data_IF_072250167444
#
_entry.id   IF_072250167444
#
_cell.length_a   1.000
_cell.length_b   1.000
_cell.length_c   1.000
_cell.angle_alpha   90.00
_cell.angle_beta   90.00
_cell.angle_gamma   90.00
#
_symmetry.space_group_name_H-M   'P 1'
#
loop_
_entity.id
_entity.type
_entity.pdbx_description
1 polymer ?
#
# COMPACT_ATOMS: atom_id res chain seq x y z
N UNK A 1 -8.74 -42.05 26.78
CA UNK A 1 -8.01 -43.47 26.51
C UNK A 1 -7.96 -43.47 28.37
N UNK A 2 -7.95 -44.95 29.01
CA UNK A 2 -7.33 -45.11 30.57
C UNK A 2 -6.22 -44.77 30.95
N UNK A 3 -5.59 -44.05 31.45
CA UNK A 3 -4.21 -43.80 32.12
C UNK A 3 -3.72 -42.32 31.35
N UNK A 4 -4.20 -41.77 30.45
CA UNK A 4 -4.09 -40.53 29.82
C UNK A 4 -4.86 -39.41 29.89
N UNK A 5 -4.49 -38.21 30.50
CA UNK A 5 -5.61 -36.99 30.21
C UNK A 5 -4.51 -35.70 29.86
N UNK A 6 -5.20 -34.66 29.77
CA UNK A 6 -5.28 -33.56 28.84
C UNK A 6 -4.82 -32.21 29.75
N UNK A 7 -4.13 -31.43 30.62
CA UNK A 7 -4.35 -29.73 30.82
C UNK A 7 -3.97 -29.21 30.00
N UNK A 8 -4.52 -27.79 30.33
CA UNK A 8 -4.55 -26.47 29.72
C UNK A 8 -4.04 -25.64 30.14
N UNK A 9 -2.45 -25.14 30.87
CA UNK A 9 -1.99 -24.90 31.68
C UNK A 9 -1.20 -23.40 31.18
N UNK A 10 -0.84 -22.28 32.28
CA UNK A 10 -0.31 -21.16 32.07
C UNK A 10 1.34 -21.38 32.39
N UNK A 11 2.42 -20.02 31.97
CA UNK A 11 3.46 -20.42 32.49
C UNK A 11 4.11 -20.74 33.26
N UNK A 12 3.47 -20.75 34.87
CA UNK A 12 3.12 -20.80 35.95
C UNK A 12 2.79 -22.76 36.28
N UNK A 13 2.55 -23.29 35.01
CA UNK A 13 2.05 -24.63 35.45
C UNK A 13 0.81 -25.07 35.60
N UNK A 14 -0.19 -23.65 35.94
CA UNK A 14 -1.38 -23.79 36.76
C UNK A 14 -2.80 -23.81 35.78
N UNK A 15 -3.53 -24.87 35.78
CA UNK A 15 -4.91 -24.66 35.57
C UNK A 15 -5.46 -23.21 35.12
N UNK A 16 -5.56 -23.28 33.42
CA UNK A 16 -6.18 -21.57 33.17
C UNK A 16 -7.63 -22.11 33.23
N UNK A 17 -8.65 -20.39 33.44
CA UNK A 17 -9.97 -20.60 33.25
C UNK A 17 -10.90 -21.10 32.07
N UNK A 18 -11.76 -21.33 32.26
CA UNK A 18 -12.18 -21.84 31.18
C UNK A 18 -12.55 -20.51 29.93
N UNK A 19 -12.13 -20.62 28.26
CA UNK A 19 -11.86 -19.31 27.55
C UNK A 19 -10.73 -18.63 27.59
N UNK A 20 -10.06 -18.88 28.51
CA UNK A 20 -8.75 -18.65 28.45
C UNK A 20 -7.26 -19.41 27.94
N UNK A 21 -6.88 -19.11 26.70
CA UNK A 21 -5.43 -19.98 25.95
C UNK A 21 -4.34 -20.07 27.15
N UNK A 22 -3.87 -21.24 27.12
CA UNK A 22 -2.96 -21.61 27.88
C UNK A 22 -2.20 -22.90 26.79
N UNK A 23 -0.72 -23.46 27.45
CA UNK A 23 -0.26 -24.10 26.74
C UNK A 23 -0.99 -25.68 27.21
N UNK A 24 -0.86 -26.45 26.25
CA UNK A 24 -1.74 -28.30 26.11
C UNK A 24 -0.32 -29.09 26.81
N UNK A 25 -0.34 -30.09 27.95
CA UNK A 25 0.00 -31.17 28.25
C UNK A 25 -0.56 -32.14 28.54
N UNK A 26 0.24 -32.99 27.96
CA UNK A 26 -0.14 -34.73 28.01
C UNK A 26 0.15 -35.03 29.34
N UNK A 27 0.06 -35.78 29.95
CA UNK A 27 -0.21 -36.78 31.29
C UNK A 27 -0.64 -38.07 31.53
N UNK A 28 -0.12 -38.49 33.15
CA UNK A 28 -0.79 -39.96 32.69
C UNK A 28 0.74 -41.46 32.17
N UNK A 29 0.15 -42.54 32.09
CA UNK A 29 1.03 -43.64 32.18
C UNK A 29 1.35 -43.72 30.65
N UNK A 30 0.95 -43.41 29.73
CA UNK A 30 1.21 -43.94 28.50
C UNK A 30 2.26 -42.71 27.31
N UNK A 31 2.63 -42.13 28.53
CA UNK A 31 3.95 -41.12 27.74
C UNK A 31 5.59 -42.15 27.65
N UNK A 32 5.80 -41.13 26.36
CA UNK A 32 7.10 -41.75 25.85
C UNK A 32 8.30 -41.29 26.66
N UNK A 33 9.27 -42.33 26.68
CA UNK A 33 10.41 -42.07 27.19
C UNK A 33 11.36 -40.79 27.66
N UNK A 34 11.35 -40.44 26.37
CA UNK A 34 11.80 -39.09 25.07
C UNK A 34 12.12 -39.50 24.12
N UNK A 35 12.62 -38.45 24.03
CA UNK A 35 13.43 -38.31 22.04
C UNK A 35 14.68 -38.87 21.97
N UNK A 36 14.89 -39.60 21.06
CA UNK A 36 15.48 -41.01 20.64
C UNK A 36 17.05 -40.36 20.06
N UNK A 37 18.20 -40.23 21.14
CA UNK A 37 19.02 -39.77 21.02
C UNK A 37 19.03 -38.03 21.37
N UNK A 38 18.20 -37.45 21.77
CA UNK A 38 18.33 -36.25 22.54
C UNK A 38 18.01 -35.98 23.63
N UNK A 39 18.59 -35.61 24.35
CA UNK A 39 18.58 -35.86 25.90
C UNK A 39 18.04 -34.30 25.74
N UNK A 40 18.51 -33.38 25.66
CA UNK A 40 18.31 -31.79 25.61
C UNK A 40 16.50 -31.67 24.73
N UNK A 41 15.91 -31.54 24.06
CA UNK A 41 14.80 -32.15 23.57
C UNK A 41 14.05 -32.41 24.78
N UNK A 42 14.26 -33.36 25.07
CA UNK A 42 13.64 -34.90 26.12
C UNK A 42 13.46 -33.95 27.12
N UNK A 43 14.47 -33.60 27.96
CA UNK A 43 14.64 -32.87 29.21
C UNK A 43 13.72 -31.51 29.05
N UNK A 44 13.36 -30.58 28.09
CA UNK A 44 12.43 -29.60 27.26
C UNK A 44 11.14 -29.94 27.47
N UNK A 45 11.03 -31.16 26.95
CA UNK A 45 9.62 -31.50 26.95
C UNK A 45 9.12 -32.17 27.31
N UNK A 46 9.36 -33.29 28.14
CA UNK A 46 9.16 -34.02 29.54
C UNK A 46 9.42 -33.14 30.70
N UNK A 47 9.09 -32.36 31.35
CA UNK A 47 9.04 -32.01 32.69
C UNK A 47 8.27 -32.80 33.51
N UNK A 48 8.41 -32.25 35.12
CA UNK A 48 7.94 -32.76 36.16
C UNK A 48 7.31 -31.75 37.15
N UNK A 49 6.17 -31.87 37.47
CA UNK A 49 4.99 -30.69 37.54
C UNK A 49 5.76 -30.39 39.02
N UNK A 50 6.01 -29.05 38.93
CA UNK A 50 6.73 -28.63 40.60
C UNK A 50 5.58 -29.04 41.80
N UNK A 51 4.22 -28.85 41.71
CA UNK A 51 3.42 -29.58 42.92
C UNK A 51 3.00 -30.91 42.89
N UNK A 52 2.65 -31.40 41.79
CA UNK A 52 1.98 -32.66 41.99
C UNK A 52 3.63 -33.82 41.54
N UNK A 53 4.25 -33.08 41.23
CA UNK A 53 5.39 -34.18 40.50
C UNK A 53 5.22 -35.05 39.55
N UNK A 54 4.58 -34.63 39.32
CA UNK A 54 3.86 -35.87 38.15
C UNK A 54 4.80 -35.62 36.76
N UNK A 55 4.88 -36.56 35.58
CA UNK A 55 5.47 -36.07 34.50
C UNK A 55 4.64 -35.84 33.55
N UNK A 56 4.65 -34.51 32.84
CA UNK A 56 3.90 -34.15 31.99
C UNK A 56 4.54 -34.33 30.64
N UNK A 57 4.42 -34.01 29.60
CA UNK A 57 4.43 -33.61 27.74
C UNK A 57 3.78 -32.64 27.49
N UNK A 58 4.79 -31.75 27.55
CA UNK A 58 4.45 -30.44 26.41
C UNK A 58 4.58 -30.76 25.19
N UNK A 59 3.15 -30.13 25.06
CA UNK A 59 2.60 -30.56 23.43
C UNK A 59 3.68 -29.96 22.51
N UNK A 60 3.41 -27.91 23.03
CA UNK A 60 4.13 -27.33 22.22
C UNK A 60 2.45 -26.69 21.30
N UNK A 61 1.43 -27.10 21.60
CA UNK A 61 -0.09 -26.67 21.25
C UNK A 61 -0.55 -25.55 22.33
N UNK A 62 -1.45 -24.40 21.67
CA UNK A 62 -2.19 -23.69 22.43
C UNK A 62 -3.47 -24.22 22.34
N UNK A 63 -4.09 -24.54 23.68
CA UNK A 63 -5.57 -24.21 23.64
C UNK A 63 -6.15 -23.56 24.96
N UNK A 64 -7.98 -23.75 24.77
CA UNK A 64 -8.43 -23.38 25.92
C UNK A 64 -9.48 -24.40 26.07
N UNK A 65 -9.99 -24.35 27.29
CA UNK A 65 -11.43 -25.33 27.82
C UNK A 65 -12.45 -24.13 27.53
N UNK A 66 -13.50 -24.92 26.82
CA UNK A 66 -14.85 -25.05 26.57
C UNK A 66 -15.72 -24.63 27.63
N UNK A 67 -16.89 -24.55 28.33
CA UNK A 67 -17.90 -24.78 29.22
C UNK A 67 -18.21 -25.98 29.46
N UNK A 68 -18.09 -26.82 28.14
CA UNK A 68 -18.18 -28.56 28.12
C UNK A 68 -17.27 -29.20 28.53
N UNK A 69 -16.06 -28.54 28.78
CA UNK A 69 -14.70 -29.18 29.06
C UNK A 69 -14.38 -29.97 27.79
N UNK A 70 -14.46 -29.84 26.65
CA UNK A 70 -13.64 -30.06 25.50
C UNK A 70 -12.57 -28.90 25.58
N UNK A 71 -11.92 -29.45 25.19
CA UNK A 71 -10.45 -28.33 24.79
C UNK A 71 -10.26 -27.92 23.07
N UNK A 72 -10.85 -26.77 22.79
CA UNK A 72 -10.71 -26.24 21.77
C UNK A 72 -8.92 -26.05 21.42
N UNK A 73 -8.52 -26.20 19.98
CA UNK A 73 -7.19 -26.34 19.79
C UNK A 73 -7.11 -24.68 18.68
N UNK A 74 -5.99 -24.11 19.23
CA UNK A 74 -6.20 -22.46 18.70
C UNK A 74 -4.75 -22.58 18.08
N UNK A 75 -3.96 -23.73 17.54
CA UNK A 75 -2.24 -23.80 17.11
C UNK A 75 -1.73 -23.86 17.83
N UNK A 76 -0.39 -23.86 17.27
CA UNK A 76 1.00 -24.28 18.14
C UNK A 76 2.02 -23.01 18.55
N UNK A 77 2.48 -23.63 19.94
CA UNK A 77 4.05 -22.44 20.16
C UNK A 77 4.20 -22.04 19.35
N UNK A 78 5.37 -23.34 18.99
CA UNK A 78 5.82 -23.50 17.76
C UNK A 78 5.85 -23.15 15.71
N UNK A 79 6.59 -23.09 15.28
CA UNK A 79 6.15 -22.84 14.12
C UNK A 79 5.96 -23.93 13.33
N UNK A 80 5.45 -25.33 13.59
CA UNK A 80 5.18 -26.04 12.71
C UNK A 80 4.31 -26.49 12.14
N UNK A 81 4.13 -26.54 10.78
CA UNK A 81 3.11 -26.50 9.57
C UNK A 81 2.86 -28.01 8.80
N UNK A 82 1.30 -28.46 8.60
CA UNK A 82 1.38 -29.35 7.75
C UNK A 82 0.92 -28.85 6.16
N UNK A 83 1.96 -29.32 5.52
CA UNK A 83 1.74 -29.57 4.34
C UNK A 83 1.70 -30.79 3.71
N UNK A 84 0.98 -30.70 2.62
CA UNK A 84 0.66 -32.22 2.12
C UNK A 84 0.53 -33.11 3.09
N UNK A 85 -0.11 -33.02 4.04
CA UNK A 85 -0.34 -34.18 5.33
C UNK A 85 1.15 -34.53 6.06
N UNK A 86 2.24 -33.93 5.69
CA UNK A 86 3.57 -34.31 6.68
C UNK A 86 3.43 -32.80 7.64
N UNK A 87 3.95 -32.90 9.10
CA UNK A 87 3.66 -32.26 10.22
C UNK A 87 6.02 -31.66 9.09
N UNK A 88 5.57 -30.42 9.66
CA UNK A 88 6.84 -29.93 8.95
C UNK A 88 7.33 -29.09 10.14
N UNK A 89 8.94 -29.11 10.34
CA UNK A 89 9.83 -28.12 11.90
C UNK A 89 10.27 -27.06 10.96
N UNK A 90 9.75 -26.26 10.45
CA UNK A 90 10.21 -24.74 9.62
C UNK A 90 11.51 -23.97 9.77
N UNK A 91 11.74 -24.37 11.26
CA UNK A 91 13.10 -24.22 12.12
C UNK A 91 14.52 -24.78 11.52
N UNK A 92 14.28 -26.22 11.43
CA UNK A 92 15.31 -26.69 10.83
C UNK A 92 15.34 -26.57 9.54
N UNK A 93 14.33 -26.62 8.67
CA UNK A 93 14.56 -26.26 6.93
C UNK A 93 15.74 -24.45 7.10
N UNK A 94 15.11 -23.82 7.90
CA UNK A 94 16.08 -22.67 8.23
C UNK A 94 17.32 -22.51 8.93
N UNK A 95 17.30 -23.37 9.58
CA UNK A 95 18.97 -23.68 10.14
C UNK A 95 19.97 -24.93 9.21
N UNK A 96 19.04 -25.47 8.20
CA UNK A 96 19.68 -25.99 7.48
C UNK A 96 20.12 -24.71 6.14
N UNK A 97 19.04 -24.06 5.83
CA UNK A 97 19.86 -23.38 4.71
C UNK A 97 20.65 -22.34 5.31
N UNK A 98 20.19 -21.52 6.46
CA UNK A 98 21.57 -21.03 7.19
C UNK A 98 23.14 -21.61 7.13
N UNK A 99 23.32 -22.95 7.33
CA UNK A 99 24.67 -23.39 7.33
C UNK A 99 24.82 -23.26 5.36
N UNK A 100 24.19 -22.40 4.71
CA UNK A 100 25.03 -22.53 2.99
C UNK A 100 26.04 -21.19 2.86
N UNK A 101 27.12 -21.64 2.49
CA UNK A 101 28.21 -20.06 2.66
C UNK A 101 27.48 -19.38 2.33
N UNK A 102 26.74 -18.93 1.19
CA UNK A 102 25.74 -17.58 0.03
C UNK A 102 25.03 -16.94 0.96
N UNK A 103 24.19 -17.76 1.92
CA UNK A 103 23.02 -17.40 3.05
C UNK A 103 23.60 -16.49 3.95
N UNK A 104 22.88 -15.11 3.95
CA UNK A 104 23.31 -14.46 5.40
C UNK A 104 21.98 -14.63 6.48
N UNK A 105 21.13 -14.12 6.12
CA UNK A 105 19.56 -14.15 6.28
C UNK A 105 18.68 -15.37 6.07
N UNK A 106 17.58 -16.46 6.37
CA UNK A 106 16.73 -17.08 6.18
C UNK A 106 15.78 -16.88 7.09
N UNK A 107 14.33 -17.10 6.44
CA UNK A 107 12.98 -17.36 6.94
C UNK A 107 12.24 -18.46 6.05
N UNK A 108 11.96 -19.79 6.72
CA UNK A 108 10.79 -20.21 5.99
C UNK A 108 9.61 -20.13 6.56
N UNK A 109 8.64 -20.71 5.40
CA UNK A 109 7.11 -20.84 5.78
C UNK A 109 6.24 -21.13 4.67
N UNK A 110 5.19 -21.73 5.27
CA UNK A 110 4.18 -21.97 4.54
C UNK A 110 3.06 -21.06 3.55
N UNK A 111 3.43 -21.62 1.99
CA UNK A 111 2.77 -20.14 1.03
C UNK A 111 1.59 -20.87 0.75
N UNK A 112 0.17 -20.19 0.47
CA UNK A 112 -1.05 -21.24 0.04
C UNK A 112 -2.44 -21.13 1.04
N UNK A 113 -3.20 -21.73 -0.11
CA UNK A 113 -4.45 -21.47 0.73
C UNK A 113 -4.86 -22.04 2.03
N UNK A 114 -5.32 -21.68 2.90
CA UNK A 114 -5.40 -22.35 4.42
C UNK A 114 -6.58 -23.38 3.77
N UNK A 115 -7.29 -23.62 2.97
CA UNK A 115 -7.58 -25.52 2.07
C UNK A 115 -7.08 -25.55 0.89
N UNK A 116 -6.11 -26.24 0.60
CA UNK A 116 -5.11 -26.52 -0.94
C UNK A 116 -3.79 -26.81 -0.43
N UNK A 117 -3.14 -27.48 -1.33
CA UNK A 117 -1.36 -27.53 -1.26
C UNK A 117 -0.97 -26.11 -1.20
N UNK A 118 -0.53 -26.18 0.00
CA UNK A 118 0.32 -25.23 0.92
C UNK A 118 1.66 -26.20 0.35
N UNK A 119 2.80 -24.76 -0.35
CA UNK A 119 4.08 -24.96 -0.47
C UNK A 119 4.96 -24.44 0.55
N UNK A 120 6.19 -25.04 0.91
CA UNK A 120 7.29 -24.08 1.33
C UNK A 120 7.84 -23.17 0.45
N UNK A 121 8.21 -22.56 1.07
CA UNK A 121 8.97 -21.56 0.83
C UNK A 121 10.02 -20.64 1.71
N UNK A 122 11.31 -20.46 1.36
CA UNK A 122 12.36 -19.87 2.05
C UNK A 122 12.65 -18.57 1.10
N UNK A 123 12.64 -17.62 2.16
CA UNK A 123 13.19 -16.02 2.02
C UNK A 123 14.76 -15.97 2.60
N UNK A 124 15.45 -15.75 1.74
CA UNK A 124 16.84 -15.67 1.65
C UNK A 124 17.88 -14.09 1.59
N UNK A 125 18.57 -13.74 2.29
CA UNK A 125 19.00 -12.71 1.91
C UNK A 125 20.61 -13.03 1.90
N UNK A 126 20.75 -12.70 0.39
CA UNK A 126 22.57 -13.66 0.18
C UNK A 126 23.66 -12.58 0.73
N UNK A 127 24.34 -13.06 1.36
CA UNK A 127 25.77 -12.69 2.14
C UNK A 127 26.34 -11.98 1.36
N UNK A 128 26.53 -10.55 1.52
CA UNK A 128 27.45 -9.73 0.23
C UNK A 128 28.51 -9.99 -0.01
N UNK A 129 29.42 -10.66 1.37
CA UNK A 129 31.01 -10.71 0.86
C UNK A 129 31.25 -12.13 0.18
N UNK A 130 30.11 -13.23 -0.13
CA UNK A 130 30.27 -14.29 -0.69
C UNK A 130 30.23 -14.51 -2.35
N UNK A 131 30.78 -15.16 -3.00
CA UNK A 131 30.93 -14.97 -4.35
C UNK A 131 30.17 -16.15 -5.35
N UNK A 132 29.67 -16.73 -4.31
CA UNK A 132 28.49 -17.89 -5.05
C UNK A 132 27.34 -17.15 -4.79
N UNK A 133 26.82 -17.11 -6.40
CA UNK A 133 25.08 -16.61 -6.61
C UNK A 133 24.14 -17.41 -6.07
N UNK A 134 23.14 -17.22 -4.89
CA UNK A 134 21.94 -18.17 -4.40
C UNK A 134 21.51 -18.68 -5.31
N UNK A 135 20.82 -17.72 -6.67
CA UNK A 135 20.02 -17.50 -7.40
C UNK A 135 21.01 -17.27 -9.03
N UNK A 136 20.22 -18.21 -9.97
CA UNK A 136 20.67 -18.26 -11.34
C UNK A 136 20.49 -16.80 -11.38
N UNK A 137 21.23 -16.16 -11.71
CA UNK A 137 21.42 -14.31 -12.63
C UNK A 137 21.53 -14.75 -13.88
N UNK A 138 20.01 -14.47 -14.43
CA UNK A 138 20.27 -14.56 -16.08
C UNK A 138 20.31 -12.89 -15.84
N UNK A 139 22.16 -12.76 -16.48
CA UNK A 139 22.83 -11.32 -16.49
C UNK A 139 22.66 -11.80 -18.28
N UNK A 140 21.81 -10.40 -18.57
CA UNK A 140 22.44 -10.05 -19.92
C UNK A 140 23.87 -9.20 -20.00
N UNK A 141 24.14 -9.23 -21.49
CA UNK A 141 25.79 -9.10 -21.61
C UNK A 141 25.82 -7.21 -21.59
N UNK A 142 26.46 -6.55 -20.81
CA UNK A 142 26.52 -4.97 -20.94
C UNK A 142 25.85 -4.41 -22.03
N UNK A 143 26.66 -5.01 -22.96
CA UNK A 143 26.33 -3.82 -24.55
C UNK A 143 24.85 -4.60 -24.92
N UNK A 144 24.26 -5.79 -24.09
CA UNK A 144 23.01 -6.04 -25.04
C UNK A 144 21.82 -5.28 -23.96
N UNK A 145 22.03 -4.84 -22.88
CA UNK A 145 21.68 -4.07 -21.95
C UNK A 145 21.63 -2.28 -22.72
N UNK A 146 22.70 -2.26 -22.79
CA UNK A 146 23.33 -1.11 -23.34
C UNK A 146 22.57 -0.36 -24.91
N UNK A 147 22.38 -1.63 -25.75
CA UNK A 147 21.85 -1.93 -27.12
C UNK A 147 20.08 -1.51 -26.81
N UNK A 148 19.28 -2.26 -25.85
CA UNK A 148 18.26 -2.16 -25.26
C UNK A 148 18.14 -0.73 -24.69
N UNK A 149 18.78 -0.10 -23.56
CA UNK A 149 18.53 0.89 -23.34
C UNK A 149 18.20 2.35 -24.21
N UNK A 150 19.57 1.98 -25.26
CA UNK A 150 19.25 3.19 -26.36
C UNK A 150 18.00 2.75 -27.15
N UNK A 151 17.52 1.46 -27.19
CA UNK A 151 16.21 1.71 -28.00
C UNK A 151 15.20 1.70 -27.12
N UNK A 152 14.97 1.84 -25.77
CA UNK A 152 14.12 2.46 -25.20
C UNK A 152 13.79 3.66 -25.39
N UNK A 153 15.10 4.05 -25.05
CA UNK A 153 15.47 6.16 -24.99
C UNK A 153 15.35 6.42 -26.19
N UNK A 154 15.49 5.47 -27.56
CA UNK A 154 15.09 6.69 -28.81
C UNK A 154 12.95 6.70 -29.13
N UNK A 155 12.51 5.17 -28.72
CA UNK A 155 11.23 5.07 -28.69
C UNK A 155 10.65 6.13 -28.00
N UNK A 156 11.16 6.21 -26.86
CA UNK A 156 10.57 6.98 -25.43
C UNK A 156 10.84 8.50 -26.38
N UNK A 157 12.00 9.03 -26.90
CA UNK A 157 11.96 10.19 -27.02
C UNK A 157 11.10 10.46 -28.62
N UNK A 158 11.32 9.42 -29.42
CA UNK A 158 10.44 9.91 -30.42
C UNK A 158 8.58 10.09 -30.24
N UNK A 159 8.05 8.95 -28.93
CA UNK A 159 7.02 9.52 -29.02
C UNK A 159 6.72 10.54 -28.00
N UNK A 160 7.47 11.02 -27.43
CA UNK A 160 7.59 12.39 -26.48
C UNK A 160 7.24 13.47 -27.69
N UNK A 161 8.29 13.33 -28.53
CA UNK A 161 8.21 14.55 -29.95
C UNK A 161 6.47 14.54 -30.19
N UNK A 162 5.78 13.57 -30.26
CA UNK A 162 4.19 13.79 -31.02
C UNK A 162 3.40 14.16 -29.76
N UNK A 163 3.24 15.75 -29.95
CA UNK A 163 2.08 16.14 -28.79
C UNK A 163 0.68 15.73 -28.99
N UNK A 164 -0.35 15.54 -28.13
CA UNK A 164 -1.55 14.78 -28.71
C UNK A 164 -1.93 16.33 -29.62
N UNK A 165 -2.54 16.55 -30.44
CA UNK A 165 -3.32 17.50 -31.20
C UNK A 165 -4.40 17.87 -30.89
N UNK A 166 -4.95 17.10 -29.54
CA UNK A 166 -6.16 17.75 -29.50
C UNK A 166 -5.84 18.64 -28.25
N UNK A 167 -4.38 18.81 -27.60
CA UNK A 167 -4.37 19.50 -26.63
C UNK A 167 -3.43 20.98 -27.08
N UNK A 168 -4.43 22.26 -26.86
CA UNK A 168 -3.88 23.85 -27.21
C UNK A 168 -3.29 23.76 -25.95
N UNK A 169 -2.04 23.64 -25.82
CA UNK A 169 -1.04 24.20 -25.30
C UNK A 169 -1.20 25.38 -23.88
N UNK A 170 -1.39 26.52 -24.96
CA UNK A 170 -1.72 27.83 -24.05
C UNK A 170 -2.91 27.55 -23.63
N UNK A 171 -4.06 27.14 -24.10
CA UNK A 171 -5.08 27.05 -23.16
C UNK A 171 -5.31 25.84 -22.12
N UNK A 172 -4.58 25.81 -22.52
CA UNK A 172 -3.92 24.36 -21.09
C UNK A 172 -3.34 24.96 -20.13
N UNK A 173 -2.27 25.70 -20.24
CA UNK A 173 -1.35 26.40 -19.52
C UNK A 173 -2.59 28.15 -18.74
N UNK A 174 -3.21 28.78 -19.45
CA UNK A 174 -4.06 29.34 -18.77
C UNK A 174 -5.26 28.66 -17.70
N UNK A 175 -6.10 27.54 -18.08
CA UNK A 175 -6.36 27.05 -16.82
C UNK A 175 -5.89 26.67 -16.00
N UNK A 176 -4.50 26.08 -15.69
CA UNK A 176 -3.97 25.82 -14.73
C UNK A 176 -3.40 27.12 -13.90
N UNK A 177 -3.02 28.16 -14.44
CA UNK A 177 -3.02 29.16 -13.77
C UNK A 177 -4.30 29.86 -13.37
N UNK A 178 -5.21 29.18 -13.19
CA UNK A 178 -6.64 29.90 -13.30
C UNK A 178 -6.61 29.09 -11.83
N UNK A 179 -6.73 27.81 -11.99
CA UNK A 179 -6.69 26.54 -10.83
C UNK A 179 -6.23 27.05 -9.67
N UNK A 180 -4.79 27.27 -9.71
CA UNK A 180 -3.78 27.68 -8.92
C UNK A 180 -4.31 28.85 -8.29
N UNK A 181 -4.76 30.10 -9.20
CA UNK A 181 -5.64 31.31 -8.47
C UNK A 181 -6.88 30.99 -7.54
N UNK A 182 -7.61 30.11 -8.08
CA UNK A 182 -8.59 29.36 -7.34
C UNK A 182 -8.39 28.69 -6.20
N UNK A 183 -7.40 27.99 -6.24
CA UNK A 183 -6.56 27.34 -4.95
C UNK A 183 -6.24 28.32 -3.93
N UNK A 184 -5.79 29.48 -4.11
CA UNK A 184 -5.24 30.57 -3.02
C UNK A 184 -6.35 31.20 -2.58
N UNK A 185 -7.33 31.66 -3.43
CA UNK A 185 -8.98 32.31 -3.01
C UNK A 185 -9.42 31.55 -2.56
N UNK A 186 -9.58 29.78 -2.76
CA UNK A 186 -9.79 28.84 -1.72
C UNK A 186 -9.73 28.86 -0.50
N UNK A 187 -8.17 28.92 -0.49
CA UNK A 187 -7.54 28.59 0.87
C UNK A 187 -7.72 30.16 1.35
N UNK A 188 -7.62 31.35 1.36
CA UNK A 188 -8.02 32.61 1.99
C UNK A 188 -9.22 32.35 2.39
N UNK A 189 -10.58 31.89 1.43
CA UNK A 189 -11.89 31.77 1.92
C UNK A 189 -11.75 31.08 2.87
N UNK A 190 -11.16 30.04 3.07
CA UNK A 190 -11.05 28.81 4.29
C UNK A 190 -10.72 29.62 5.40
N UNK A 191 -9.48 29.83 5.40
CA UNK A 191 -8.75 30.90 6.77
C UNK A 191 -10.01 31.78 7.20
N UNK A 192 -10.58 32.82 6.37
CA UNK A 192 -11.37 33.31 7.09
C UNK A 192 -12.99 33.17 7.51
N UNK A 193 -13.49 32.05 6.83
CA UNK A 193 -14.94 31.16 7.52
C UNK A 193 -14.12 30.59 8.58
N UNK A 194 -12.69 30.25 9.22
CA UNK A 194 -12.34 29.99 10.27
C UNK A 194 -12.20 30.93 11.45
N UNK A 195 -12.03 32.07 11.12
CA UNK A 195 -12.43 33.38 11.80
C UNK A 195 -10.96 33.99 11.67
N UNK A 196 -9.89 33.29 10.82
CA UNK A 196 -8.32 33.80 11.03
C UNK A 196 -8.14 34.98 9.95
N UNK A 197 -7.36 35.93 9.66
CA UNK A 197 -6.94 36.91 9.04
C UNK A 197 -7.73 37.82 8.13
N UNK A 198 -9.15 37.90 8.52
CA UNK A 198 -10.46 38.73 8.31
C UNK A 198 -9.85 39.89 8.79
N UNK A 199 -9.21 40.12 9.65
CA UNK A 199 -8.67 42.08 9.44
C UNK A 199 -7.21 42.21 9.46
N UNK A 200 -6.93 43.08 9.01
CA UNK A 200 -5.65 43.95 8.61
C UNK A 200 -4.47 43.84 10.24
N UNK A 201 -3.93 42.94 10.11
CA UNK A 201 -2.66 43.61 11.29
C UNK A 201 -2.74 41.90 12.57
N UNK A 202 -3.54 41.51 11.99
CA UNK A 202 -3.44 39.95 12.57
C UNK A 202 -2.54 38.84 12.30
N UNK A 203 -2.34 38.04 13.65
CA UNK A 203 -1.02 37.47 13.89
C UNK A 203 -1.63 35.70 14.41
N UNK A 204 -1.42 34.81 13.82
CA UNK A 204 -1.84 33.39 14.35
C UNK A 204 -0.68 32.27 14.22
N UNK A 205 -0.41 32.19 15.01
CA UNK A 205 0.56 30.43 15.03
C UNK A 205 -0.50 29.25 14.07
N UNK A 206 0.57 28.73 13.59
CA UNK A 206 -0.20 27.37 13.38
C UNK A 206 -0.70 26.49 14.27
N UNK A 207 -0.16 26.03 15.46
CA UNK A 207 -0.49 25.14 16.56
C UNK A 207 -1.56 26.28 16.97
N UNK A 208 -1.96 27.98 16.77
CA UNK A 208 -3.06 28.38 17.87
C UNK A 208 -4.32 28.14 17.02
N UNK A 209 -4.20 28.27 15.02
CA UNK A 209 -5.13 27.74 14.58
C UNK A 209 -5.60 26.72 14.54
N UNK A 210 -5.04 25.82 14.94
CA UNK A 210 -5.24 24.09 14.76
C UNK A 210 -5.75 23.75 15.75
N UNK A 211 -5.37 24.19 17.07
CA UNK A 211 -6.29 24.37 18.62
C UNK A 211 -7.59 25.04 18.78
N UNK A 212 -7.24 26.27 18.49
CA UNK A 212 -8.49 27.23 18.81
C UNK A 212 -9.79 27.20 17.47
N UNK A 213 -9.28 26.48 16.37
CA UNK A 213 -10.48 26.78 14.66
C UNK A 213 -10.71 24.68 15.11
N UNK A 214 -10.41 23.89 16.17
CA UNK A 214 -10.66 22.68 16.53
C UNK A 214 -10.28 22.07 15.21
N UNK A 215 -9.12 22.16 14.39
CA UNK A 215 -8.72 21.48 13.12
C UNK A 215 -8.08 20.21 13.83
N UNK A 216 -8.47 18.45 13.03
CA UNK A 216 -7.94 17.61 12.96
C UNK A 216 -6.26 17.73 13.04
N UNK A 217 -6.13 17.09 13.95
CA UNK A 217 -4.15 17.07 14.03
C UNK A 217 -3.44 16.25 12.48
N UNK A 218 -4.53 15.08 12.10
CA UNK A 218 -3.82 14.72 10.24
C UNK A 218 -3.52 16.05 9.50
N UNK A 219 -4.44 16.89 9.42
CA UNK A 219 -4.45 18.48 8.67
C UNK A 219 -3.21 19.56 9.29
N UNK A 220 -2.52 19.10 10.08
CA UNK A 220 -1.59 20.45 10.85
C UNK A 220 -0.48 20.98 9.63
N UNK A 221 -0.35 19.32 8.72
CA UNK A 221 0.73 19.58 8.17
C UNK A 221 0.07 20.17 6.39
N UNK A 222 -1.02 19.80 6.27
CA UNK A 222 -1.61 20.57 4.78
C UNK A 222 -1.74 21.91 5.17
N UNK A 223 -2.33 22.61 6.28
CA UNK A 223 -2.48 23.82 7.14
C UNK A 223 -1.26 24.80 6.99
N UNK A 224 -0.54 23.63 7.54
CA UNK A 224 1.66 24.14 7.16
C UNK A 224 1.61 24.67 6.16
N UNK A 225 1.19 23.83 4.63
CA UNK A 225 1.44 24.05 3.13
C UNK A 225 0.70 25.70 2.65
N UNK A 226 -0.37 25.58 3.05
CA UNK A 226 -1.02 26.36 2.81
C UNK A 226 -0.76 27.74 3.39
N UNK A 227 -0.29 27.65 4.49
CA UNK A 227 0.61 29.60 4.96
C UNK A 227 1.26 29.75 4.67
N UNK A 228 2.51 28.28 3.78
CA UNK A 228 3.63 29.05 3.69
C UNK A 228 3.19 29.48 1.66
N UNK A 229 2.44 28.45 1.34
CA UNK A 229 1.69 29.27 0.11
C UNK A 229 1.25 30.53 0.02
N UNK A 230 0.42 31.18 1.39
CA UNK A 230 0.34 32.11 0.85
C UNK A 230 1.15 33.23 1.70
N UNK A 231 2.27 32.85 2.04
CA UNK A 231 3.79 33.89 2.76
C UNK A 231 4.50 33.88 1.14
N UNK A 232 4.64 32.80 0.64
CA UNK A 232 5.31 32.94 -1.02
C UNK A 232 4.62 33.91 -1.71
N UNK A 233 2.87 33.82 -2.20
CA UNK A 233 2.05 34.73 -2.43
C UNK A 233 2.14 36.30 -1.68
N UNK A 234 3.01 36.39 -0.80
CA UNK A 234 2.74 37.76 -0.52
C UNK A 234 1.86 38.25 0.35
N UNK A 235 0.71 37.21 0.43
CA UNK A 235 -0.50 37.76 1.30
C UNK A 235 -0.43 37.62 2.80
N UNK A 236 0.82 36.56 3.08
CA UNK A 236 1.46 36.58 4.68
C UNK A 236 2.70 36.89 5.07
N UNK A 237 3.36 37.27 6.08
CA UNK A 237 4.79 37.25 6.27
C UNK A 237 5.12 36.47 7.70
N UNK A 238 6.04 35.68 7.17
CA UNK A 238 6.39 35.22 8.40
C UNK A 238 7.22 35.67 9.43
N UNK A 239 7.19 35.98 10.70
CA UNK A 239 7.02 36.83 11.94
C UNK A 239 7.70 35.83 12.87
N UNK A 240 7.80 34.88 13.23
CA UNK A 240 7.94 33.72 14.64
C UNK A 240 8.23 32.47 13.96
N UNK A 241 8.56 31.68 14.66
CA UNK A 241 8.44 30.46 14.83
C UNK A 241 6.63 29.44 13.98
N UNK A 242 6.65 29.35 12.79
CA UNK A 242 5.35 29.00 12.56
C UNK A 242 4.17 30.22 12.25
N UNK A 243 4.56 31.56 12.74
CA UNK A 243 3.71 32.82 13.22
C UNK A 243 3.56 33.17 11.90
N UNK A 244 2.17 33.41 11.62
CA UNK A 244 1.86 34.12 10.33
C UNK A 244 1.04 35.57 10.25
N UNK A 245 1.92 36.76 9.84
CA UNK A 245 1.03 38.24 9.90
C UNK A 245 0.24 38.42 8.65
N UNK A 246 -0.36 39.14 8.49
CA UNK A 246 -1.20 39.24 7.25
C UNK A 246 -1.14 41.23 7.09
N UNK A 247 -1.05 41.75 6.39
CA UNK A 247 -0.67 42.96 6.23
C UNK A 247 -2.55 43.54 6.06
N UNK A 248 -3.28 42.94 5.36
CA UNK A 248 -4.12 43.05 4.66
C UNK A 248 -5.22 42.09 4.78
N UNK A 249 -6.55 41.93 5.27
CA UNK A 249 -7.27 40.95 4.70
C UNK A 249 -7.33 40.13 3.77
N UNK A 250 -7.20 38.85 4.42
CA UNK A 250 -6.84 37.83 3.03
C UNK A 250 -8.49 38.19 2.11
N UNK A 251 -8.29 38.71 1.01
CA UNK A 251 -9.14 38.63 -0.07
C UNK A 251 -9.72 37.90 -0.56
N UNK A 252 -11.34 38.19 -0.98
CA UNK A 252 -11.89 36.54 -2.02
C UNK A 252 -12.75 37.23 -2.43
N UNK A 253 -11.83 38.90 -2.95
CA UNK A 253 -12.98 39.67 -4.02
C UNK A 253 -12.32 38.78 -5.28
N UNK A 254 -13.58 38.75 -6.57
CA UNK A 254 -13.37 38.22 -7.55
C UNK A 254 -13.39 36.74 -8.04
N UNK A 255 -14.08 36.62 -6.84
CA UNK A 255 -13.68 34.59 -6.73
C UNK A 255 -14.85 34.29 -7.85
N UNK A 256 -16.30 34.68 -7.89
CA UNK A 256 -16.93 34.55 -8.91
C UNK A 256 -16.80 34.36 -10.22
N UNK A 257 -16.74 35.90 -10.62
CA UNK A 257 -15.76 36.16 -12.22
C UNK A 257 -14.58 34.97 -12.58
N UNK A 258 -13.74 34.87 -11.74
CA UNK A 258 -12.70 33.37 -11.64
C UNK A 258 -13.45 32.22 -11.50
N UNK A 259 -14.71 31.89 -11.29
CA UNK A 259 -15.16 30.77 -11.22
C UNK A 259 -15.81 30.50 -12.52
N UNK A 260 -16.23 31.67 -12.96
CA UNK A 260 -17.29 31.95 -14.19
C UNK A 260 -16.03 31.31 -15.13
N UNK A 261 -14.57 32.03 -15.50
CA UNK A 261 -13.43 32.14 -16.06
C UNK A 261 -13.20 30.53 -16.00
N UNK A 262 -12.75 29.84 -14.95
CA UNK A 262 -12.45 28.42 -15.07
C UNK A 262 -13.38 27.46 -15.52
N UNK A 263 -14.48 28.08 -15.62
CA UNK A 263 -15.89 27.11 -16.01
C UNK A 263 -15.96 26.88 -17.72
N UNK A 264 -15.51 28.40 -17.77
CA UNK A 264 -15.28 28.49 -19.58
C UNK A 264 -14.06 27.53 -20.29
N UNK A 265 -12.96 27.55 -18.99
CA UNK A 265 -11.82 26.92 -19.56
C UNK A 265 -12.42 25.66 -19.55
N UNK A 266 -12.89 24.77 -18.97
CA UNK A 266 -13.13 23.97 -18.40
C UNK A 266 -14.12 23.26 -20.04
N UNK A 267 -14.88 24.01 -20.18
CA UNK A 267 -15.78 23.46 -20.44
C UNK A 267 -15.38 23.78 -22.43
N UNK A 268 -14.57 24.46 -22.84
CA UNK A 268 -13.16 24.11 -23.92
C UNK A 268 -12.30 23.23 -23.98
N UNK A 269 -12.17 23.01 -22.33
CA UNK A 269 -11.02 21.65 -22.45
C UNK A 269 -11.81 20.00 -22.64
N UNK A 270 -12.82 20.02 -22.74
CA UNK A 270 -13.17 18.78 -22.63
C UNK A 270 -13.58 17.85 -21.22
N UNK A 271 -14.92 16.73 -21.36
CA UNK A 271 -15.45 16.43 -19.73
C UNK A 271 -14.51 15.97 -18.90
N UNK A 272 -13.52 15.82 -19.09
CA UNK A 272 -12.41 15.78 -18.06
C UNK A 272 -12.32 16.67 -17.11
N UNK A 273 -12.03 17.88 -17.64
CA UNK A 273 -11.69 19.14 -17.13
C UNK A 273 -13.22 19.22 -16.24
N UNK A 274 -14.45 19.20 -16.31
CA UNK A 274 -15.26 19.34 -16.25
C UNK A 274 -15.74 18.82 -14.79
N UNK A 275 -15.00 17.55 -14.75
CA UNK A 275 -15.25 16.82 -13.42
C UNK A 275 -13.82 16.88 -12.11
N UNK A 276 -13.08 17.15 -12.90
CA UNK A 276 -11.91 17.69 -12.14
C UNK A 276 -12.25 19.48 -11.56
N UNK A 277 -12.83 20.10 -12.15
CA UNK A 277 -13.73 21.16 -11.79
C UNK A 277 -14.53 21.12 -10.68
N UNK A 278 -15.91 20.24 -10.86
CA UNK A 278 -16.65 19.45 -9.56
C UNK A 278 -16.17 19.23 -8.46
N UNK A 279 -15.07 18.13 -8.86
CA UNK A 279 -14.23 17.76 -7.45
C UNK A 279 -13.70 19.06 -6.64
N UNK A 280 -12.74 20.11 -7.73
CA UNK A 280 -12.11 20.85 -7.03
C UNK A 280 -13.41 21.69 -5.83
N UNK A 281 -14.41 22.06 -6.94
CA UNK A 281 -15.57 22.73 -6.27
C UNK A 281 -16.23 22.35 -5.16
N UNK A 282 -16.87 20.51 -5.16
CA UNK A 282 -16.95 20.17 -3.92
C UNK A 282 -15.70 20.38 -2.78
N UNK A 283 -14.76 20.10 -3.02
CA UNK A 283 -13.99 20.24 -2.06
C UNK A 283 -13.20 21.55 -1.41
N UNK A 284 -13.46 22.58 -2.02
CA UNK A 284 -13.33 23.42 -1.65
C UNK A 284 -14.23 23.68 -1.11
N UNK A 285 -15.40 23.94 -1.29
CA UNK A 285 -16.76 23.87 -0.67
C UNK A 285 -17.20 23.29 0.96
N UNK A 286 -16.19 22.14 0.93
CA UNK A 286 -16.15 21.25 2.04
C UNK A 286 -14.92 21.52 3.17
N UNK A 287 -13.94 22.26 2.75
CA UNK A 287 -12.79 22.72 3.09
C UNK A 287 -12.49 22.73 4.61
N UNK A 288 -13.86 23.60 5.05
CA UNK A 288 -13.61 23.61 6.81
C UNK A 288 -14.12 22.31 7.55
N UNK A 289 -15.78 22.01 6.80
CA UNK A 289 -15.69 20.62 7.40
C UNK A 289 -14.55 19.31 7.59
N UNK A 290 -14.04 19.29 6.30
CA UNK A 290 -13.21 18.25 6.18
C UNK A 290 -11.92 18.41 6.95
N UNK A 291 -11.70 19.71 7.61
CA UNK A 291 -10.42 20.02 8.69
C UNK A 291 -10.86 19.71 9.45
N UNK A 292 -12.08 19.99 10.11
CA UNK A 292 -12.66 19.46 11.18
C UNK A 292 -13.27 17.85 11.25
N UNK A 293 -13.08 17.41 10.40
CA UNK A 293 -12.96 15.59 10.32
C UNK A 293 -14.83 15.65 10.30
N UNK A 294 -15.65 16.52 9.85
CA UNK A 294 -16.94 16.16 9.37
C UNK A 294 -17.03 15.61 8.66
N UNK A 295 -16.25 15.48 7.35
CA UNK A 295 -16.11 15.11 6.19
C UNK A 295 -15.40 14.00 5.56
N UNK A 296 -15.20 12.68 5.33
CA UNK A 296 -14.38 11.99 4.90
C UNK A 296 -13.93 12.41 3.43
N UNK A 297 -12.29 12.85 3.56
CA UNK A 297 -11.88 13.16 1.87
C UNK A 297 -12.25 12.13 0.95
N UNK A 298 -12.56 10.83 1.16
CA UNK A 298 -12.85 9.69 0.44
C UNK A 298 -14.24 9.73 -0.42
N UNK A 299 -15.20 10.48 0.82
CA UNK A 299 -16.73 10.65 0.38
C UNK A 299 -16.54 12.03 -1.17
N UNK A 300 -15.27 12.76 -0.81
CA UNK A 300 -15.40 14.27 -1.67
C UNK A 300 -14.71 13.45 -3.38
N UNK A 301 -14.16 12.69 -2.71
CA UNK A 301 -13.23 11.67 -4.19
C UNK A 301 -13.92 10.83 -4.64
N UNK A 302 -15.04 9.79 -4.05
CA UNK A 302 -15.40 9.08 -4.57
C UNK A 302 -16.86 8.70 -4.19
N UNK A 303 -17.63 10.44 -4.42
CA UNK A 303 -19.42 10.06 -4.41
C UNK A 303 -19.98 9.51 -4.30
N UNK A 304 -20.93 9.42 -2.98
CA UNK A 304 -21.34 8.05 -3.63
C UNK A 304 -21.20 6.29 -3.84
N UNK A 305 -19.55 6.46 -3.88
CA UNK A 305 -18.52 5.27 -4.15
C UNK A 305 -18.63 5.19 -5.63
N UNK A 306 -18.64 6.60 -6.63
CA UNK A 306 -18.76 6.10 -8.17
C UNK A 306 -17.04 6.82 -8.20
N UNK A 307 -17.08 5.99 -9.58
CA UNK A 307 -15.53 6.15 -9.96
C UNK A 307 -15.02 7.31 -11.31
N UNK A 308 -16.22 7.97 -11.38
CA UNK A 308 -16.17 9.07 -12.64
C UNK A 308 -15.43 9.92 -12.52
N UNK A 309 -15.10 10.57 -11.14
CA UNK A 309 -14.34 11.66 -10.52
C UNK A 309 -12.70 11.17 -10.58
N UNK A 310 -12.34 10.47 -9.99
CA UNK A 310 -11.06 9.72 -9.85
C UNK A 310 -10.47 9.20 -11.83
N UNK A 311 -11.65 8.52 -12.62
CA UNK A 311 -11.20 7.98 -13.78
C UNK A 311 -10.76 8.96 -14.82
N UNK A 312 -11.79 10.24 -14.25
CA UNK A 312 -11.44 11.20 -15.15
C UNK A 312 -10.10 12.12 -14.89
N UNK A 313 -9.72 12.16 -13.62
CA UNK A 313 -8.57 12.47 -13.06
C UNK A 313 -7.20 11.76 -13.85
N UNK A 314 -7.39 10.40 -13.88
CA UNK A 314 -6.21 9.84 -14.22
C UNK A 314 -6.20 9.37 -16.24
N UNK A 315 -7.66 9.15 -16.70
CA UNK A 315 -7.86 8.45 -17.94
C UNK A 315 -8.16 9.65 -19.13
N UNK A 316 -8.04 10.14 -18.22
CA UNK A 316 -9.09 11.64 -19.83
C UNK A 316 -8.13 12.68 -19.38
N UNK A 317 -7.02 12.91 -19.02
CA UNK A 317 -6.50 14.17 -18.69
C UNK A 317 -5.54 14.10 -20.08
N UNK A 318 -4.96 15.13 -20.58
CA UNK A 318 -4.05 14.97 -22.00
C UNK A 318 -2.47 15.03 -21.47
N UNK A 319 -2.49 15.26 -20.07
CA UNK A 319 -0.76 15.59 -19.89
C UNK A 319 -0.62 13.26 -19.20
N UNK A 320 -1.46 12.89 -18.68
CA UNK A 320 -1.74 11.40 -18.17
C UNK A 320 -1.58 10.73 -19.94
N UNK A 321 -2.67 11.14 -20.54
CA UNK A 321 -2.55 10.88 -21.82
C UNK A 321 -1.34 10.60 -22.41
N UNK A 322 -0.40 11.55 -22.61
CA UNK A 322 0.86 11.75 -23.14
C UNK A 322 1.92 11.01 -22.61
N UNK A 323 2.09 11.32 -21.28
CA UNK A 323 2.68 10.06 -20.59
C UNK A 323 2.48 8.76 -20.72
N UNK A 324 0.88 8.16 -20.69
CA UNK A 324 1.16 6.73 -20.75
C UNK A 324 0.99 6.39 -22.54
N UNK A 325 1.56 6.82 -23.53
CA UNK A 325 1.51 6.97 -24.50
C UNK A 325 3.00 6.47 -24.62
N UNK A 326 4.02 7.77 -24.13
CA UNK A 326 5.92 6.92 -23.90
C UNK A 326 5.57 5.62 -23.24
N UNK A 327 5.00 5.52 -22.44
CA UNK A 327 4.90 4.48 -21.35
C UNK A 327 5.06 3.11 -22.12
N UNK A 328 3.95 3.77 -22.85
CA UNK A 328 3.16 2.59 -24.17
C UNK A 328 4.49 1.89 -25.07
N UNK A 329 4.96 2.91 -25.42
CA UNK A 329 6.01 2.77 -26.62
C UNK A 329 6.95 2.28 -26.04
N UNK A 330 7.83 2.84 -24.76
CA UNK A 330 8.92 2.29 -23.98
C UNK A 330 8.50 1.05 -24.01
N UNK A 331 7.38 0.49 -23.69
CA UNK A 331 6.93 -1.18 -23.22
C UNK A 331 6.85 -2.02 -24.09
N UNK A 332 6.33 -1.59 -25.28
CA UNK A 332 6.29 -2.10 -27.14
C UNK A 332 7.47 -2.66 -27.08
N UNK A 333 8.66 -1.62 -27.10
CA UNK A 333 9.96 -1.68 -27.63
C UNK A 333 10.68 -2.70 -26.62
N UNK A 334 10.11 -3.01 -25.67
CA UNK A 334 10.84 -4.15 -24.37
C UNK A 334 10.47 -5.50 -24.67
N UNK A 335 9.13 -5.46 -25.11
CA UNK A 335 8.09 -6.60 -25.36
C UNK A 335 9.03 -7.03 -26.79
N UNK A 336 9.20 -6.18 -27.54
CA UNK A 336 9.38 -6.74 -28.94
C UNK A 336 11.12 -7.24 -28.83
N UNK A 337 11.47 -6.76 -27.80
CA UNK A 337 13.31 -7.18 -27.50
C UNK A 337 13.52 -8.71 -26.79
N UNK A 338 11.86 -8.64 -25.57
CA UNK A 338 12.17 -9.96 -25.30
C UNK A 338 12.49 -11.38 -25.57
N UNK A 339 12.97 -11.89 -25.10
CA UNK A 339 13.50 -13.27 -26.04
C UNK A 339 12.04 -13.95 -25.38
N UNK A 340 12.12 -14.81 -26.94
CA UNK A 340 10.91 -15.79 -27.62
C UNK A 340 11.10 -16.85 -26.77
N UNK A 341 9.98 -17.42 -26.19
CA UNK A 341 10.17 -18.89 -25.46
C UNK A 341 9.85 -18.46 -23.84
N UNK A 342 10.59 -17.03 -23.38
CA UNK A 342 10.37 -16.72 -22.07
C UNK A 342 8.91 -15.94 -21.76
N UNK A 343 8.45 -15.65 -20.88
CA UNK A 343 6.98 -15.12 -20.12
C UNK A 343 7.55 -13.40 -20.23
N UNK A 344 7.13 -12.59 -20.32
CA UNK A 344 7.55 -11.33 -20.08
C UNK A 344 6.79 -10.90 -18.69
N UNK A 345 7.29 -10.92 -17.45
CA UNK A 345 6.58 -10.54 -16.50
C UNK A 345 6.80 -9.17 -15.66
N UNK A 346 5.20 -8.29 -15.73
CA UNK A 346 5.29 -7.36 -15.57
C UNK A 346 4.68 -7.08 -13.94
N UNK A 347 4.70 -6.00 -12.91
CA UNK A 347 4.24 -6.02 -11.95
C UNK A 347 4.29 -4.32 -11.97
N UNK A 348 2.76 -3.88 -12.09
CA UNK A 348 2.69 -2.43 -11.32
C UNK A 348 2.26 -1.94 -9.90
N UNK A 349 2.67 -1.26 -9.55
CA UNK A 349 3.12 -1.05 -7.71
C UNK A 349 1.73 0.70 -8.12
N UNK A 350 0.75 0.15 -7.03
CA UNK A 350 0.05 1.69 -6.73
C UNK A 350 -0.88 1.79 -8.48
N UNK A 351 -1.30 0.56 -8.65
CA UNK A 351 -2.39 0.89 -9.98
C UNK A 351 -3.30 1.67 -10.17
N UNK A 352 -3.81 1.75 -8.35
CA UNK A 352 -5.20 2.52 -8.23
C UNK A 352 -6.43 2.21 -9.15
N UNK A 353 -6.66 3.34 -10.09
CA UNK A 353 -7.89 3.05 -11.09
C UNK A 353 -7.81 3.01 -12.27
N UNK A 354 -6.40 2.43 -12.56
CA UNK A 354 -5.98 1.36 -13.61
C UNK A 354 -5.47 2.34 -14.85
N UNK A 355 -5.72 3.41 -14.96
CA UNK A 355 -5.68 5.04 -15.87
C UNK A 355 -4.31 4.52 -17.02
N UNK A 356 -3.52 3.84 -16.05
CA UNK A 356 -2.33 3.59 -17.17
C UNK A 356 -2.32 2.30 -17.55
N UNK A 357 -2.71 1.75 -16.83
CA UNK A 357 -3.09 0.15 -17.23
C UNK A 357 -3.83 -0.08 -18.45
N UNK A 358 -4.90 0.97 -18.60
CA UNK A 358 -5.41 0.58 -19.77
C UNK A 358 -4.77 0.99 -20.92
N UNK A 359 -4.20 1.74 -20.64
CA UNK A 359 -3.15 2.15 -21.83
C UNK A 359 -1.88 1.19 -21.94
N UNK A 360 -1.29 0.56 -21.21
CA UNK A 360 -0.64 -0.63 -21.06
C UNK A 360 -0.88 -1.83 -21.81
N UNK A 361 -2.22 -2.55 -21.51
CA UNK A 361 -2.76 -3.64 -21.68
C UNK A 361 -2.63 -3.74 -23.30
N UNK A 362 -3.06 -3.18 -24.15
CA UNK A 362 -3.42 -3.38 -25.30
C UNK A 362 -2.15 -3.20 -26.25
N UNK A 363 -0.93 -2.93 -25.74
CA UNK A 363 0.41 -2.93 -26.88
C UNK A 363 1.30 -4.50 -26.23
N UNK A 364 0.53 -5.09 -25.10
CA UNK A 364 1.20 -6.22 -24.69
C UNK A 364 1.34 -7.41 -25.27
N UNK A 365 2.13 -8.26 -25.88
CA UNK A 365 1.62 -9.58 -26.65
C UNK A 365 0.97 -10.33 -25.66
N UNK A 366 -0.06 -11.00 -25.91
CA UNK A 366 -1.29 -11.50 -24.60
C UNK A 366 -0.41 -12.87 -24.04
N UNK A 367 -0.11 -13.64 -24.90
CA UNK A 367 0.67 -15.27 -25.09
C UNK A 367 1.59 -15.75 -24.27
N UNK A 368 2.83 -14.39 -24.20
CA UNK A 368 3.93 -13.79 -23.81
C UNK A 368 4.05 -13.63 -22.23
N UNK A 369 3.14 -12.57 -22.44
CA UNK A 369 3.04 -12.06 -20.97
C UNK A 369 2.33 -12.61 -19.84
N UNK A 370 2.56 -12.22 -18.23
CA UNK A 370 2.17 -11.85 -17.38
C UNK A 370 1.86 -10.71 -17.00
N UNK A 371 0.73 -9.87 -16.81
CA UNK A 371 0.76 -8.65 -15.57
C UNK A 371 0.28 -9.01 -14.28
N UNK A 372 0.78 -8.07 -13.16
CA UNK A 372 0.64 -8.33 -12.42
C UNK A 372 0.38 -6.71 -11.69
N UNK A 373 -1.24 -6.59 -11.67
CA UNK A 373 -1.17 -5.43 -10.75
C UNK A 373 -1.65 -5.09 -9.58
N UNK A 374 -0.97 -4.75 -8.77
CA UNK A 374 -1.16 -4.45 -7.39
C UNK A 374 -1.20 -2.97 -6.96
N UNK A 375 -2.25 -3.35 -5.51
CA UNK A 375 -2.75 -1.87 -4.78
C UNK A 375 -2.53 -2.28 -3.25
N UNK A 376 -2.38 -1.11 -2.64
CA UNK A 376 -2.96 -1.51 -1.04
C UNK A 376 -3.94 -2.30 -1.04
N UNK A 377 -4.86 -1.56 -1.90
CA UNK A 377 -6.58 -1.67 -1.62
C UNK A 377 -7.58 -2.77 -2.14
N UNK A 378 -8.05 -3.26 -1.51
CA UNK A 378 -8.96 -4.42 -2.11
C UNK A 378 -10.30 -3.63 -3.33
N UNK A 379 -10.69 -2.33 -2.72
CA UNK A 379 -11.09 -1.52 -3.57
C UNK A 379 -10.77 -1.21 -4.93
N UNK A 380 -9.28 -1.09 -5.32
CA UNK A 380 -8.90 -1.13 -6.27
C UNK A 380 -8.87 -2.26 -7.06
N UNK A 381 -8.21 -3.06 -6.79
CA UNK A 381 -7.98 -4.85 -7.31
C UNK A 381 -9.24 -5.47 -7.50
N UNK A 382 -10.34 -4.57 -6.98
CA UNK A 382 -12.09 -5.96 -6.95
C UNK A 382 -12.07 -5.21 -8.36
N UNK A 383 -12.33 -3.47 -8.58
CA UNK A 383 -12.51 -2.84 -9.58
C UNK A 383 -11.55 -3.47 -11.03
N UNK A 384 -10.55 -3.25 -10.59
CA UNK A 384 -9.89 -3.58 -12.25
C UNK A 384 -9.96 -4.95 -12.69
N UNK A 385 -10.44 -5.87 -11.47
CA UNK A 385 -11.00 -7.68 -12.58
C UNK A 385 -11.98 -7.58 -12.98
N UNK A 386 -13.00 -6.33 -13.08
CA UNK A 386 -14.02 -6.28 -13.93
C UNK A 386 -13.88 -5.16 -14.93
N UNK A 387 -12.91 -4.14 -14.66
CA UNK A 387 -12.41 -3.40 -15.98
C UNK A 387 -11.16 -4.45 -16.76
N UNK A 388 -10.55 -5.03 -16.42
CA UNK A 388 -10.12 -5.68 -17.41
C UNK A 388 -9.98 -6.93 -17.65
N UNK A 389 -11.37 -7.13 -17.27
CA UNK A 389 -11.60 -9.07 -17.78
C UNK A 389 -11.39 -9.44 -18.90
N UNK A 390 -10.87 -9.10 -19.58
CA UNK A 390 -11.12 -9.45 -21.44
C UNK A 390 -9.36 -9.58 -21.77
N UNK A 391 -8.31 -9.26 -20.50
CA UNK A 391 -7.59 -9.55 -20.32
C UNK A 391 -6.78 -10.57 -19.74
N UNK A 392 -6.89 -11.62 -19.75
CA UNK A 392 -6.48 -12.97 -19.18
C UNK A 392 -5.04 -13.18 -18.75
N UNK A 393 -4.51 -12.77 -18.83
CA UNK A 393 -2.88 -12.49 -18.84
C UNK A 393 -2.97 -11.63 -17.22
N UNK A 394 -3.56 -10.84 -17.06
CA UNK A 394 -4.04 -10.29 -16.00
C UNK A 394 -4.09 -11.01 -14.68
N UNK A 395 -3.60 -10.62 -13.71
CA UNK A 395 -3.11 -10.74 -12.33
C UNK A 395 -3.21 -10.02 -11.07
N UNK A 396 -4.27 -10.43 -10.02
CA UNK A 396 -4.17 -9.22 -9.30
C UNK A 396 -4.40 -9.21 -7.88
N UNK A 397 -3.16 -8.71 -7.17
CA UNK A 397 -2.81 -9.16 -5.94
C UNK A 397 -2.59 -7.16 -4.98
N UNK A 398 -2.65 -8.04 -3.67
CA UNK A 398 -2.66 -6.74 -2.99
C UNK A 398 -0.70 -6.93 -3.12
N UNK A 399 -0.34 -5.26 -2.23
CA UNK A 399 1.01 -4.72 -2.34
C UNK A 399 1.28 -3.89 -1.40
N UNK A 400 1.68 -4.14 -0.47
CA UNK A 400 2.23 -2.69 0.87
C UNK A 400 3.40 -2.44 0.34
N UNK A 401 4.19 -1.26 0.20
CA UNK A 401 5.62 -0.98 -0.56
C UNK A 401 6.35 -0.57 0.49
N UNK A 402 5.66 -0.49 1.63
CA UNK A 402 6.15 0.31 2.97
C UNK A 402 6.87 -0.76 4.38
#
# INVERSE_FOLDING_TARGET
MQNQYFQVLNPSLSPVPVWVPGQLYIGGMGLATGYWRDEEKTSKSFITHPVTKERLYKTGDLGRYLPSGDIEFLGREDFQVKVNGYRIELGEISAALKQHPAVDEVVVTAVGPERGKKQLVAYVVPDPEKPEPLFETESASPKELETLWVSLEQKGNQQARQLPSEIDIQSFSKFWQRIERLSTVSICRTLNNLGVFGTAGESHSLTDIVRNCQIQPRYQKLLGQWLKALEEEGLLRLVGEQTFYNLKPLSVEGVNELWQAVREDANNGGAAMGQLLEYFQRSADNHVALLKGEVDPLELFFPGGDWETAESLYQFNPVADYHNQIAGAVLTAVAASWPGGKKLRIMEVGAGTGGTTASLLPVLPPQQTVYTYTDLSTFFTAQAQQKFQDYPFVRYDLLDID
#
